data_IF_557045894630
#
_entry.id   IF_557045894630
#
_cell.length_a   1.000
_cell.length_b   1.000
_cell.length_c   1.000
_cell.angle_alpha   90.00
_cell.angle_beta   90.00
_cell.angle_gamma   90.00
#
_symmetry.space_group_name_H-M   'P 1'
#
loop_
_entity.id
_entity.type
_entity.pdbx_description
1 polymer ?
#
# COMPACT_ATOMS: atom_id res chain seq x y z
N UNK A 1 -17.32 32.79 60.44
CA UNK A 1 -16.40 31.66 59.83
C UNK A 1 -16.78 31.89 58.29
N UNK A 2 -15.92 31.60 57.36
CA UNK A 2 -15.64 32.29 56.57
C UNK A 2 -15.75 31.31 55.52
N UNK A 3 -16.16 31.80 54.13
CA UNK A 3 -16.57 31.57 52.69
C UNK A 3 -16.16 30.10 52.37
N UNK A 4 -17.37 29.38 51.94
CA UNK A 4 -16.73 28.34 50.50
C UNK A 4 -17.37 28.62 49.44
N UNK A 5 -17.38 29.27 48.67
CA UNK A 5 -17.33 29.60 47.03
C UNK A 5 -16.44 28.72 46.43
N UNK A 6 -17.19 28.13 45.39
CA UNK A 6 -16.33 27.25 44.44
C UNK A 6 -16.16 25.91 44.21
N UNK A 7 -17.34 25.42 43.78
CA UNK A 7 -17.10 23.95 43.24
C UNK A 7 -17.92 23.96 41.87
N UNK A 8 -17.42 24.39 41.20
CA UNK A 8 -18.25 24.51 39.72
C UNK A 8 -17.02 24.32 38.24
N UNK A 9 -17.25 23.23 38.26
CA UNK A 9 -17.28 23.40 36.47
C UNK A 9 -15.43 22.65 35.90
N UNK A 10 -15.25 21.58 35.78
CA UNK A 10 -13.97 21.24 34.81
C UNK A 10 -15.04 19.49 34.04
N UNK A 11 -15.93 20.05 33.21
CA UNK A 11 -15.97 19.13 32.32
C UNK A 11 -16.61 19.30 30.92
N UNK A 12 -15.99 20.90 30.36
CA UNK A 12 -16.32 21.84 29.23
C UNK A 12 -15.05 20.87 28.30
N UNK A 13 -13.97 19.99 28.63
CA UNK A 13 -12.45 19.94 27.65
C UNK A 13 -13.08 18.80 26.06
N UNK A 14 -14.02 17.67 26.71
CA UNK A 14 -13.87 16.65 26.11
C UNK A 14 -14.91 17.20 24.52
N UNK A 15 -15.98 17.89 24.71
CA UNK A 15 -16.62 18.29 23.33
C UNK A 15 -15.56 18.67 21.97
N UNK A 16 -14.61 19.61 22.43
CA UNK A 16 -13.58 20.49 21.77
C UNK A 16 -12.58 19.61 21.21
N UNK A 17 -11.92 18.57 21.54
CA UNK A 17 -11.19 17.43 21.39
C UNK A 17 -11.82 16.23 20.39
N UNK A 18 -13.27 15.79 20.52
CA UNK A 18 -13.69 15.14 19.80
C UNK A 18 -14.51 15.81 18.52
N UNK A 19 -14.35 17.13 18.41
CA UNK A 19 -14.65 17.64 17.39
C UNK A 19 -13.58 18.35 16.61
N UNK A 20 -12.71 18.62 17.12
CA UNK A 20 -11.41 18.43 16.28
C UNK A 20 -10.78 17.02 15.52
N UNK A 21 -11.11 16.01 16.60
CA UNK A 21 -10.43 14.58 15.84
C UNK A 21 -11.51 14.45 14.47
N UNK A 22 -12.66 14.51 14.88
CA UNK A 22 -13.81 14.50 13.23
C UNK A 22 -13.36 15.28 12.48
N UNK A 23 -12.94 16.56 12.29
CA UNK A 23 -12.43 17.64 11.71
C UNK A 23 -11.08 17.15 10.88
N UNK A 24 -10.47 16.48 11.56
CA UNK A 24 -9.25 15.82 11.01
C UNK A 24 -9.02 14.55 10.57
N UNK A 25 -10.33 13.89 10.70
CA UNK A 25 -10.82 12.77 9.93
C UNK A 25 -11.22 13.10 8.49
N UNK A 26 -12.11 13.88 8.62
CA UNK A 26 -12.87 14.36 7.19
C UNK A 26 -11.73 14.93 6.24
N UNK A 27 -10.63 15.91 7.24
CA UNK A 27 -9.56 16.68 6.15
C UNK A 27 -8.56 15.48 5.73
N UNK A 28 -8.53 14.13 6.51
CA UNK A 28 -7.61 13.58 5.95
C UNK A 28 -8.31 12.34 5.47
N UNK A 29 -9.74 12.14 5.07
CA UNK A 29 -10.76 10.99 4.12
C UNK A 29 -10.65 12.02 2.66
N UNK A 30 -10.81 13.20 2.76
CA UNK A 30 -10.75 14.39 1.30
C UNK A 30 -9.23 13.47 0.89
N UNK A 31 -8.02 14.67 1.89
CA UNK A 31 -6.54 14.36 1.14
C UNK A 31 -6.38 12.82 0.18
N UNK A 32 -6.72 11.85 1.61
CA UNK A 32 -6.75 10.49 1.05
C UNK A 32 -7.37 10.35 -0.63
N UNK A 33 -8.29 11.12 -0.48
CA UNK A 33 -9.26 11.17 -2.31
C UNK A 33 -8.24 11.17 -3.69
N UNK A 34 -7.64 13.04 -3.02
CA UNK A 34 -7.30 13.37 -4.04
C UNK A 34 -5.39 13.56 -4.16
N UNK A 35 -5.09 13.12 -2.94
CA UNK A 35 -3.09 12.84 -3.13
C UNK A 35 -2.61 12.07 -3.30
N UNK A 36 -3.64 11.00 -4.50
CA UNK A 36 -2.68 9.64 -5.30
C UNK A 36 -2.79 8.65 -4.54
N UNK A 37 -3.00 8.94 -3.07
CA UNK A 37 -3.25 7.64 -2.43
C UNK A 37 -4.02 6.29 -2.54
N UNK A 38 -4.91 6.59 -3.38
CA UNK A 38 -5.63 5.46 -3.94
C UNK A 38 -5.00 4.89 -5.17
N UNK A 39 -4.86 5.50 -5.86
CA UNK A 39 -3.70 5.28 -7.10
C UNK A 39 -2.53 4.39 -6.57
N UNK A 40 -1.73 4.69 -5.46
CA UNK A 40 -0.63 3.46 -4.81
C UNK A 40 -1.39 2.56 -4.71
N UNK A 41 -2.28 2.78 -3.87
CA UNK A 41 -2.80 1.32 -3.40
C UNK A 41 -3.07 0.32 -4.07
N UNK A 42 -3.80 1.05 -5.54
CA UNK A 42 -4.25 0.18 -6.59
C UNK A 42 -3.41 -0.81 -7.22
N UNK A 43 -1.80 0.25 -7.21
CA UNK A 43 -1.10 -0.15 -7.48
C UNK A 43 -0.13 -1.18 -6.71
N UNK A 44 -0.51 -1.03 -5.94
CA UNK A 44 0.12 -1.93 -4.69
C UNK A 44 -0.62 -3.24 -4.51
N UNK A 45 -2.09 -3.11 -4.78
CA UNK A 45 -2.26 -4.10 -5.17
C UNK A 45 -2.68 -5.65 -6.40
N UNK A 46 -1.76 -4.54 -7.66
CA UNK A 46 -1.77 -5.01 -8.67
C UNK A 46 -0.53 -6.08 -8.33
N UNK A 47 0.54 -5.55 -7.56
CA UNK A 47 2.29 -6.11 -7.21
C UNK A 47 1.89 -7.07 -6.35
N UNK A 48 0.97 -6.98 -5.59
CA UNK A 48 0.77 -8.03 -4.62
C UNK A 48 0.22 -8.99 -5.21
N UNK A 49 -0.62 -9.06 -5.85
CA UNK A 49 -1.61 -10.11 -6.86
C UNK A 49 -0.51 -10.95 -8.02
N UNK A 50 0.46 -9.68 -8.64
CA UNK A 50 1.02 -10.55 -9.63
C UNK A 50 2.52 -11.17 -8.46
N UNK A 51 2.80 -10.96 -7.76
CA UNK A 51 3.62 -11.78 -6.52
C UNK A 51 2.86 -12.79 -6.22
N UNK A 52 2.08 -12.64 -5.51
CA UNK A 52 0.97 -14.63 -5.26
C UNK A 52 0.92 -14.89 -6.45
N UNK A 53 0.50 -14.64 -7.99
CA UNK A 53 0.08 -15.08 -9.21
C UNK A 53 1.21 -15.79 -9.58
N UNK A 54 2.93 -16.00 -9.09
CA UNK A 54 4.24 -16.14 -9.85
C UNK A 54 4.25 -17.43 -8.80
N UNK A 55 3.41 -17.68 -7.20
CA UNK A 55 3.67 -18.29 -6.02
C UNK A 55 3.20 -19.32 -6.39
N UNK A 56 1.78 -19.29 -6.74
CA UNK A 56 0.28 -20.06 -6.73
C UNK A 56 0.60 -21.46 -8.11
N UNK A 57 0.25 -22.45 -8.21
CA UNK A 57 -0.19 -22.80 -9.40
C UNK A 57 -1.29 -22.24 -10.46
N UNK A 58 -0.64 -22.28 -11.60
CA UNK A 58 -1.21 -21.94 -12.83
C UNK A 58 -2.43 -22.50 -13.14
N UNK A 59 -3.05 -23.37 -12.80
CA UNK A 59 -4.51 -24.01 -12.55
C UNK A 59 -5.08 -23.01 -11.91
N UNK A 60 -4.98 -22.45 -11.06
CA UNK A 60 -6.43 -21.39 -10.46
C UNK A 60 -7.40 -20.88 -10.60
N UNK A 61 -8.64 -21.15 -10.75
CA UNK A 61 -9.57 -20.19 -11.63
C UNK A 61 -9.45 -18.56 -11.37
N UNK A 62 -10.24 -17.88 -12.17
CA UNK A 62 -9.70 -16.22 -12.00
C UNK A 62 -11.02 -15.78 -10.66
N UNK A 63 -11.93 -16.46 -10.55
CA UNK A 63 -12.64 -16.34 -9.29
C UNK A 63 -11.77 -16.49 -7.85
N UNK A 64 -10.67 -17.35 -7.35
CA UNK A 64 -9.85 -17.03 -6.93
C UNK A 64 -9.26 -15.48 -6.57
N UNK A 65 -8.95 -15.43 -7.33
CA UNK A 65 -8.02 -13.86 -7.90
C UNK A 65 -8.82 -12.47 -7.34
N UNK A 66 -10.02 -12.83 -7.53
CA UNK A 66 -11.37 -11.84 -7.64
C UNK A 66 -11.55 -11.95 -6.30
N UNK A 67 -11.73 -13.25 -5.77
CA UNK A 67 -11.80 -13.20 -4.03
C UNK A 67 -10.77 -13.26 -2.59
N UNK A 68 -9.59 -12.94 -3.33
CA UNK A 68 -8.19 -12.59 -3.20
C UNK A 68 -8.19 -11.00 -2.91
N UNK A 69 -8.68 -10.65 -4.14
CA UNK A 69 -8.24 -8.97 -4.14
C UNK A 69 -9.62 -8.42 -2.68
N UNK A 70 -10.99 -9.27 -2.74
CA UNK A 70 -11.99 -9.01 -2.23
C UNK A 70 -11.23 -9.07 -0.65
N UNK A 71 -10.71 -10.01 -0.77
CA UNK A 71 -10.08 -10.30 0.86
C UNK A 71 -8.25 -9.22 1.76
N UNK A 72 -7.88 -9.04 0.72
CA UNK A 72 -7.30 -8.14 0.60
C UNK A 72 -7.78 -6.18 1.09
N UNK A 73 -8.78 -5.92 1.21
CA UNK A 73 -9.55 -5.28 2.42
C UNK A 73 -9.21 -4.06 1.98
N UNK A 74 -9.12 -3.16 0.39
CA UNK A 74 -8.55 -1.78 0.31
C UNK A 74 -9.14 -0.81 1.13
N UNK A 75 -10.57 -0.97 1.21
CA UNK A 75 -10.85 0.37 2.37
C UNK A 75 -10.47 -0.22 3.52
N UNK A 76 -10.44 -1.28 3.91
CA UNK A 76 -9.78 -1.58 5.64
C UNK A 76 -8.18 -0.89 5.46
N UNK A 77 -7.71 -0.87 4.27
CA UNK A 77 -6.30 -0.27 3.88
C UNK A 77 -6.05 0.99 4.04
N UNK A 78 -7.30 1.81 3.20
CA UNK A 78 -7.50 3.12 3.04
C UNK A 78 -7.95 3.87 4.60
N UNK A 79 -8.64 2.89 5.17
CA UNK A 79 -9.21 3.67 6.60
C UNK A 79 -7.74 3.67 7.40
N UNK A 80 -6.84 2.86 7.33
CA UNK A 80 -5.45 2.18 8.25
C UNK A 80 -4.47 3.54 8.07
N UNK A 81 -4.66 4.17 6.45
CA UNK A 81 -3.68 5.31 5.91
C UNK A 81 -4.51 6.52 6.55
N UNK A 82 -5.88 6.83 6.61
CA UNK A 82 -6.17 7.93 7.46
C UNK A 82 -6.29 8.22 8.63
N UNK A 83 -5.92 7.20 9.50
CA UNK A 83 -6.01 7.31 10.47
C UNK A 83 -4.41 7.76 10.69
N UNK A 84 -3.50 7.00 10.45
CA UNK A 84 -1.95 7.41 9.95
C UNK A 84 -2.02 9.22 9.51
N UNK A 85 -3.12 9.73 9.01
CA UNK A 85 -2.82 10.97 8.75
C UNK A 85 -3.24 11.87 10.29
N UNK A 86 -4.68 11.19 10.21
CA UNK A 86 -5.17 12.29 12.05
C UNK A 86 -4.00 11.56 13.09
N UNK A 87 -3.28 10.81 13.28
CA UNK A 87 -2.35 10.79 14.02
C UNK A 87 -1.17 11.79 13.89
N UNK A 88 -0.72 11.79 12.76
CA UNK A 88 0.33 12.59 12.68
C UNK A 88 0.37 13.90 11.96
N UNK A 89 -0.40 14.35 11.88
CA UNK A 89 -0.62 15.81 10.89
C UNK A 89 -1.63 16.60 12.42
N UNK A 90 -1.18 17.53 12.45
CA UNK A 90 -2.26 18.62 12.89
C UNK A 90 -3.74 19.53 11.95
N UNK A 91 -4.85 19.46 12.11
CA UNK A 91 -5.50 20.31 11.69
C UNK A 91 -5.13 21.34 10.34
N UNK A 92 -4.05 22.19 10.79
CA UNK A 92 -3.84 23.10 9.65
C UNK A 92 -2.44 22.59 8.61
N UNK A 93 -1.90 21.67 9.21
CA UNK A 93 -1.43 20.89 8.00
C UNK A 93 -1.81 20.27 6.97
N UNK A 94 -3.09 19.20 7.84
CA UNK A 94 -4.27 18.73 6.63
C UNK A 94 -4.51 19.96 6.19
N UNK A 95 -5.21 21.10 6.06
CA UNK A 95 -5.84 21.72 5.70
C UNK A 95 -4.74 22.30 4.41
N UNK A 96 -3.93 22.40 5.04
CA UNK A 96 -2.83 23.06 3.95
C UNK A 96 -2.32 21.96 2.61
N UNK A 97 -2.20 21.11 3.07
CA UNK A 97 -2.12 19.68 2.05
C UNK A 97 -3.67 19.98 1.35
N UNK A 98 -4.62 19.52 1.91
CA UNK A 98 -5.87 19.72 1.04
C UNK A 98 -5.90 20.77 -0.04
N UNK A 99 -5.63 21.77 0.56
CA UNK A 99 -5.42 23.45 -0.51
C UNK A 99 -4.63 22.98 -1.04
N UNK A 100 -3.74 22.47 -1.30
CA UNK A 100 -2.33 21.79 -2.35
C UNK A 100 -3.26 21.38 -3.32
N UNK A 101 -3.41 20.24 -2.86
CA UNK A 101 -3.54 19.01 -3.71
C UNK A 101 -5.41 19.05 -4.20
N UNK A 102 -5.86 19.96 -3.84
CA UNK A 102 -7.35 20.75 -4.61
C UNK A 102 -6.39 21.70 -5.92
N UNK A 103 -5.70 22.14 -5.89
CA UNK A 103 -4.81 23.16 -6.61
C UNK A 103 -4.95 22.32 -8.55
N UNK A 104 -4.76 23.10 -9.50
CA UNK A 104 -4.50 22.44 -10.96
C UNK A 104 -3.38 21.84 -10.61
N UNK A 105 -1.64 22.60 -10.28
CA UNK A 105 -0.48 21.96 -9.94
C UNK A 105 -0.70 20.84 -8.91
N UNK A 106 -1.30 20.93 -8.08
CA UNK A 106 -1.19 19.67 -7.26
C UNK A 106 -1.72 18.22 -7.59
N UNK A 107 -3.25 18.61 -8.46
CA UNK A 107 -3.99 17.36 -8.73
C UNK A 107 -2.79 16.87 -9.78
N UNK A 108 -2.24 17.23 -10.64
CA UNK A 108 -1.11 17.23 -11.61
C UNK A 108 -0.03 16.23 -10.58
N UNK A 109 0.56 17.10 -10.09
CA UNK A 109 1.35 16.46 -8.87
C UNK A 109 1.06 15.22 -8.43
N UNK A 110 -0.14 15.08 -7.92
CA UNK A 110 -0.18 13.86 -7.29
C UNK A 110 -0.70 12.53 -7.96
N UNK A 111 -0.80 12.77 -9.36
CA UNK A 111 -0.75 12.06 -10.46
C UNK A 111 0.41 10.90 -10.96
N UNK A 112 1.49 12.25 -10.78
CA UNK A 112 2.91 11.96 -11.30
C UNK A 112 3.87 11.65 -10.27
N UNK A 113 3.47 11.99 -9.47
CA UNK A 113 4.25 11.24 -8.13
C UNK A 113 3.39 10.00 -7.82
N UNK A 114 2.66 10.03 -7.92
CA UNK A 114 1.77 8.00 -8.06
C UNK A 114 2.53 7.31 -9.14
N UNK A 115 2.79 8.10 -10.73
CA UNK A 115 3.39 7.17 -11.56
C UNK A 115 4.74 7.14 -11.40
N UNK A 116 5.30 7.87 -11.00
CA UNK A 116 6.63 7.57 -10.40
C UNK A 116 7.82 6.96 -9.34
N UNK A 117 6.44 7.12 -8.21
CA UNK A 117 6.32 5.63 -7.51
C UNK A 117 6.30 4.42 -7.76
N UNK A 118 5.67 4.10 -8.64
CA UNK A 118 4.89 3.25 -9.18
C UNK A 118 6.29 2.42 -10.14
N UNK A 119 6.70 3.29 -10.95
CA UNK A 119 8.29 3.31 -11.84
C UNK A 119 9.41 2.53 -10.90
N UNK A 120 9.45 3.38 -10.18
CA UNK A 120 10.40 3.14 -8.60
C UNK A 120 10.33 1.94 -8.13
N UNK A 121 8.82 1.71 -7.83
CA UNK A 121 8.76 0.37 -7.26
C UNK A 121 9.08 -0.80 -8.19
N UNK A 122 9.08 -0.84 -9.28
CA UNK A 122 9.06 -1.78 -10.87
C UNK A 122 10.18 -2.39 -10.28
N UNK A 123 11.19 -1.04 -10.66
CA UNK A 123 12.34 -0.95 -11.22
C UNK A 123 12.86 -1.61 -10.03
N UNK A 124 13.06 -1.50 -8.87
CA UNK A 124 13.59 -1.70 -7.27
C UNK A 124 12.89 -3.67 -7.17
N UNK A 125 12.26 -4.14 -7.99
CA UNK A 125 11.93 -5.11 -7.52
C UNK A 125 12.28 -6.22 -8.25
N UNK A 126 12.80 -5.42 -9.65
CA UNK A 126 13.15 -6.55 -10.97
C UNK A 126 14.82 -6.05 -10.43
N UNK A 127 15.71 -4.99 -9.62
CA UNK A 127 16.87 -5.25 -9.57
C UNK A 127 16.81 -6.12 -8.02
N UNK A 128 15.99 -6.24 -7.48
CA UNK A 128 16.04 -7.15 -6.06
C UNK A 128 16.24 -8.71 -6.99
N UNK A 129 15.12 -8.79 -8.02
CA UNK A 129 15.44 -10.47 -8.70
C UNK A 129 16.93 -10.50 -9.25
N UNK A 130 17.23 -9.82 -9.69
CA UNK A 130 18.57 -9.74 -10.90
C UNK A 130 19.44 -9.87 -10.02
N UNK A 131 19.84 -9.40 -8.57
CA UNK A 131 20.40 -9.41 -7.63
C UNK A 131 20.38 -10.83 -7.14
N UNK A 132 19.20 -11.10 -6.91
CA UNK A 132 19.07 -12.45 -5.95
C UNK A 132 19.60 -13.64 -6.84
N UNK A 133 19.31 -13.68 -8.12
CA UNK A 133 19.71 -14.66 -9.24
C UNK A 133 21.02 -14.90 -9.40
N UNK A 134 22.09 -13.33 -9.75
CA UNK A 134 22.99 -13.57 -9.34
C UNK A 134 24.13 -13.78 -8.38
N UNK A 135 23.64 -13.50 -7.15
CA UNK A 135 23.85 -14.10 -5.99
C UNK A 135 23.82 -15.56 -5.96
N UNK A 136 22.56 -16.31 -5.96
CA UNK A 136 22.44 -17.69 -6.39
C UNK A 136 23.24 -18.31 -7.37
N UNK A 137 23.67 -17.68 -8.27
CA UNK A 137 24.64 -18.42 -8.80
C UNK A 137 25.82 -18.27 -8.35
N UNK A 138 26.44 -17.29 -7.87
CA UNK A 138 27.33 -17.18 -7.45
C UNK A 138 28.29 -18.15 -6.49
N UNK A 139 26.63 -18.78 -5.75
CA UNK A 139 27.03 -19.60 -4.57
C UNK A 139 26.26 -21.43 -5.11
N UNK A 140 26.68 -21.23 -6.47
CA UNK A 140 25.70 -22.65 -7.01
C UNK A 140 26.11 -23.67 -6.50
N UNK A 141 27.40 -24.12 -6.24
CA UNK A 141 28.37 -25.19 -5.42
C UNK A 141 27.44 -25.08 -4.33
N UNK A 142 26.82 -24.56 -3.40
CA UNK A 142 26.08 -25.21 -1.66
C UNK A 142 24.70 -26.00 -2.59
N UNK A 143 24.61 -27.11 -1.87
CA UNK A 143 23.25 -27.74 -2.19
C UNK A 143 22.14 -27.47 -1.90
N UNK A 144 21.89 -26.35 -1.04
CA UNK A 144 20.39 -25.57 -0.60
C UNK A 144 20.32 -24.75 -1.50
N UNK A 145 21.50 -23.95 -2.39
CA UNK A 145 21.21 -22.64 -3.31
C UNK A 145 21.04 -23.40 -4.14
N UNK A 146 21.48 -24.38 -4.57
CA UNK A 146 21.25 -24.87 -5.95
C UNK A 146 19.55 -25.90 -6.02
N UNK A 147 19.38 -26.66 -5.28
CA UNK A 147 18.05 -26.95 -4.88
C UNK A 147 16.83 -25.46 -5.21
N UNK A 148 17.49 -24.27 -3.97
CA UNK A 148 16.26 -23.54 -4.30
C UNK A 148 16.59 -22.84 -5.74
N UNK A 149 17.50 -22.99 -6.88
CA UNK A 149 17.70 -22.04 -7.56
C UNK A 149 16.44 -22.69 -8.51
N UNK A 150 16.48 -24.12 -8.78
CA UNK A 150 15.73 -24.96 -9.64
C UNK A 150 14.26 -25.20 -9.05
N UNK A 151 13.70 -24.51 -7.80
CA UNK A 151 12.51 -24.53 -7.26
C UNK A 151 11.71 -23.31 -7.96
N UNK A 152 12.57 -22.45 -8.03
CA UNK A 152 12.27 -20.56 -8.41
C UNK A 152 12.36 -20.57 -10.11
N UNK A 153 12.90 -20.87 -10.64
CA UNK A 153 13.17 -21.32 -12.10
C UNK A 153 13.24 -22.60 -12.45
N UNK A 154 12.06 -23.25 -12.10
CA UNK A 154 11.78 -24.22 -12.54
C UNK A 154 12.16 -24.27 -14.46
N UNK A 155 12.62 -25.87 -14.83
CA UNK A 155 12.76 -25.65 -16.34
C UNK A 155 11.61 -25.23 -16.50
N UNK A 156 10.95 -24.88 -17.64
CA UNK A 156 9.38 -24.97 -18.92
C UNK A 156 9.98 -26.31 -19.54
N UNK A 157 8.58 -26.91 -18.28
CA UNK A 157 8.03 -28.57 -19.24
C UNK A 157 8.73 -28.18 -20.73
N UNK A 158 9.42 -28.75 -21.07
CA UNK A 158 9.45 -28.80 -22.97
C UNK A 158 8.15 -29.13 -23.52
N UNK A 159 7.27 -28.55 -24.14
CA UNK A 159 6.53 -28.41 -24.64
C UNK A 159 6.97 -30.21 -25.89
N UNK A 160 6.82 -31.13 -25.23
CA UNK A 160 7.29 -32.27 -26.62
C UNK A 160 5.90 -31.89 -27.55
N UNK A 161 7.29 -31.40 -28.51
CA UNK A 161 6.39 -31.76 -29.97
C UNK A 161 5.65 -32.67 -30.44
N UNK A 162 4.86 -32.86 -30.69
CA UNK A 162 4.45 -34.60 -31.04
C UNK A 162 4.91 -34.71 -32.33
N UNK A 163 5.93 -35.60 -32.02
CA UNK A 163 6.61 -36.03 -33.73
C UNK A 163 5.32 -36.48 -34.57
N UNK A 164 5.74 -35.98 -35.74
CA UNK A 164 4.61 -36.78 -36.83
C UNK A 164 4.94 -38.18 -37.26
N UNK A 165 4.37 -39.20 -37.40
CA UNK A 165 5.12 -40.06 -38.04
C UNK A 165 4.85 -39.98 -39.55
#
# INVERSE_FOLDING_TARGET
MKKLWFLGILVFSNTAFADDLKQKEKLAQQLVSIDGTEQGLRSTDKMILEQIRMRLPKDLPESFYVDLTKNLNSEQRKQFIVQRYVETFNQKELQAALTFYQSPEGKVWANKASEVGSEVAHFTTQHARTALNETMQQHIDHPKVKQLMVRMNPPSQSSESPQSK
#
